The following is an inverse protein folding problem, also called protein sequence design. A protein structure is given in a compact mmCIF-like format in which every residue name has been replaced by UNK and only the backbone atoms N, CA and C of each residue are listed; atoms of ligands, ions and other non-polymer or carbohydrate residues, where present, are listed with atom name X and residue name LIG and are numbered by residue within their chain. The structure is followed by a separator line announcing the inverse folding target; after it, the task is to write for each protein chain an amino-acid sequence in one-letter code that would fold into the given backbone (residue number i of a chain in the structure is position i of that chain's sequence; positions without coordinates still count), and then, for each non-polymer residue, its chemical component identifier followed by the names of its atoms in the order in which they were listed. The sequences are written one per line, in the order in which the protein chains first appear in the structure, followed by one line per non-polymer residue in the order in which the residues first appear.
data_IF_278257323840
#
_entry.id   IF_278257323840
#
_cell.length_a   1.000
_cell.length_b   1.000
_cell.length_c   1.000
_cell.angle_alpha   90.00
_cell.angle_beta   90.00
_cell.angle_gamma   90.00
#
_symmetry.space_group_name_H-M   'P 1'
#
loop_
_entity.id
_entity.type
_entity.pdbx_description
1 polymer ?
#
# COMPACT_ATOMS: atom_id res chain seq x y z
N UNK A 1 4.66 -3.78 17.31
CA UNK A 1 2.89 -4.18 17.02
C UNK A 1 2.17 -3.83 16.98
N UNK A 2 1.04 -2.91 16.11
CA UNK A 2 0.28 -1.69 16.16
C UNK A 2 -1.12 -2.61 16.55
N UNK A 3 -1.84 -2.39 17.71
CA UNK A 3 -2.91 -3.04 18.10
C UNK A 3 -4.05 -2.45 17.21
N UNK A 4 -4.68 -3.35 16.24
CA UNK A 4 -5.73 -3.07 15.90
C UNK A 4 -7.53 -3.53 17.21
N UNK A 5 -7.44 -2.47 18.24
CA UNK A 5 -8.09 -2.34 19.12
C UNK A 5 -9.43 -1.52 18.46
N UNK A 6 -9.84 -1.16 17.58
CA UNK A 6 -11.33 -0.57 17.51
C UNK A 6 -11.88 -1.50 17.06
N UNK A 7 -13.11 -1.71 16.95
CA UNK A 7 -14.04 -2.72 16.89
C UNK A 7 -13.88 -2.60 15.01
N UNK A 8 -14.07 -1.02 14.54
CA UNK A 8 -13.99 -0.82 13.25
C UNK A 8 -12.79 -1.24 12.46
N UNK A 9 -11.91 -1.63 12.30
CA UNK A 9 -10.78 -2.09 12.35
C UNK A 9 -11.20 -3.66 11.79
N UNK A 10 -11.56 -4.11 12.90
CA UNK A 10 -11.70 -6.11 12.87
C UNK A 10 -12.93 -6.22 12.09
N UNK A 11 -14.33 -4.97 11.88
CA UNK A 11 -15.01 -5.70 11.21
C UNK A 11 -15.20 -4.87 9.42
N UNK A 12 -13.65 -4.48 9.16
CA UNK A 12 -13.72 -3.85 7.84
C UNK A 12 -12.82 -5.36 7.26
N UNK A 13 -11.44 -5.65 8.25
CA UNK A 13 -10.96 -6.67 8.17
C UNK A 13 -11.97 -8.06 7.38
N UNK A 14 -12.39 -8.56 8.62
CA UNK A 14 -13.66 -8.95 7.89
C UNK A 14 -14.49 -9.00 7.19
N UNK A 15 -15.08 -8.18 6.74
CA UNK A 15 -15.81 -7.93 5.73
C UNK A 15 -14.80 -8.17 4.11
N UNK A 16 -13.43 -7.43 4.00
CA UNK A 16 -12.25 -8.21 3.26
C UNK A 16 -11.65 -9.65 3.66
N UNK A 17 -12.14 -10.23 4.12
CA UNK A 17 -11.93 -12.01 4.29
C UNK A 17 -10.16 -11.60 4.95
N UNK A 18 -10.03 -10.54 5.31
CA UNK A 18 -8.53 -10.58 6.38
C UNK A 18 -8.46 -11.34 7.21
N UNK A 19 -7.52 -12.25 6.93
CA UNK A 19 -7.46 -13.45 8.28
C UNK A 19 -6.69 -12.92 9.38
N UNK A 20 -7.51 -13.02 10.70
CA UNK A 20 -6.80 -12.25 11.86
C UNK A 20 -5.41 -11.99 12.15
N UNK A 21 -4.36 -13.02 11.55
CA UNK A 21 -3.28 -13.51 12.02
C UNK A 21 -2.40 -12.20 10.62
N UNK A 22 -3.24 -12.11 9.42
CA UNK A 22 -2.41 -11.01 8.59
C UNK A 22 -2.13 -9.66 9.26
N UNK A 23 -0.88 -9.29 8.35
CA UNK A 23 -0.17 -8.09 8.32
C UNK A 23 -1.06 -7.52 6.94
N UNK A 24 -1.52 -6.27 7.64
CA UNK A 24 -2.28 -5.73 6.36
C UNK A 24 -1.36 -4.32 6.14
N UNK A 25 -1.08 -4.23 4.92
CA UNK A 25 -0.41 -3.44 3.82
C UNK A 25 -1.46 -2.07 3.38
N UNK A 26 -2.04 -1.09 3.33
CA UNK A 26 -2.57 -0.19 2.53
C UNK A 26 -1.86 0.81 1.75
N UNK A 27 -3.05 0.71 0.36
CA UNK A 27 -2.77 2.00 -0.29
C UNK A 27 -3.78 2.32 -0.62
N UNK A 28 -4.08 3.43 -0.59
CA UNK A 28 -5.41 4.46 -1.28
C UNK A 28 -4.69 5.42 -2.10
N UNK A 29 -5.05 5.29 -3.70
CA UNK A 29 -4.50 6.27 -4.76
C UNK A 29 -5.49 5.86 -6.13
N UNK A 30 -5.89 6.93 -6.44
CA UNK A 30 -6.28 6.12 -7.89
C UNK A 30 -4.91 5.86 -8.47
N UNK A 31 -5.76 4.20 -9.11
CA UNK A 31 -5.01 3.27 -9.54
C UNK A 31 -4.19 4.26 -10.59
N UNK A 32 -2.84 4.56 -11.20
CA UNK A 32 -2.11 5.20 -11.94
C UNK A 32 -0.61 4.89 -12.05
N UNK A 33 -0.05 5.32 -13.64
CA UNK A 33 1.13 4.43 -13.44
C UNK A 33 2.24 5.01 -12.68
N UNK A 34 1.98 6.56 -11.84
CA UNK A 34 2.86 6.81 -11.78
C UNK A 34 3.00 7.07 -9.50
N UNK A 35 1.80 6.09 -9.36
CA UNK A 35 1.63 5.95 -7.75
C UNK A 35 2.28 4.75 -7.29
N UNK A 36 2.99 4.15 -8.03
CA UNK A 36 3.95 2.91 -7.53
C UNK A 36 2.90 1.39 -7.16
N UNK A 37 2.13 1.57 -7.68
CA UNK A 37 1.91 0.24 -7.42
C UNK A 37 2.39 -1.22 -8.00
N UNK A 38 2.99 -1.02 -9.28
CA UNK A 38 4.08 -2.33 -9.92
C UNK A 38 5.25 -2.40 -8.67
N UNK A 39 5.70 -0.99 -8.33
CA UNK A 39 7.05 -0.82 -7.62
C UNK A 39 6.57 -1.49 -6.16
N UNK A 40 5.82 -1.74 -5.90
CA UNK A 40 5.25 -2.06 -4.40
C UNK A 40 4.93 -3.85 -4.43
N UNK A 41 3.80 -4.49 -5.70
CA UNK A 41 3.98 -5.39 -5.85
C UNK A 41 5.54 -6.48 -6.35
N UNK A 42 5.98 -5.43 -7.17
CA UNK A 42 7.33 -6.13 -7.53
C UNK A 42 8.43 -6.64 -6.06
N UNK A 43 8.54 -5.39 -5.08
CA UNK A 43 8.73 -5.51 -3.92
C UNK A 43 8.26 -6.25 -2.85
N UNK A 44 7.03 -6.78 -2.51
CA UNK A 44 6.25 -7.81 -2.01
C UNK A 44 6.48 -8.85 -2.67
N UNK A 45 6.79 -9.08 -4.05
CA UNK A 45 7.30 -10.85 -4.29
C UNK A 45 8.69 -10.77 -3.75
N UNK A 46 9.83 -9.99 -4.10
CA UNK A 46 10.91 -10.09 -3.67
C UNK A 46 10.59 -10.93 -2.02
N UNK A 47 9.98 -10.58 -1.40
CA UNK A 47 10.36 -10.50 0.14
C UNK A 47 9.37 -11.55 0.59
N UNK A 48 8.19 -11.84 -0.26
CA UNK A 48 6.83 -13.00 -0.10
C UNK A 48 7.12 -14.40 1.08
N UNK A 49 8.39 -14.87 0.75
CA UNK A 49 9.02 -15.89 1.42
C UNK A 49 9.35 -15.66 2.96
N UNK A 50 9.47 -14.25 3.31
CA UNK A 50 10.26 -14.47 4.58
C UNK A 50 8.71 -13.42 5.49
N UNK A 51 8.10 -13.05 4.82
CA UNK A 51 7.10 -12.06 4.98
C UNK A 51 6.08 -13.37 6.54
N UNK A 52 5.02 -12.70 7.20
CA UNK A 52 4.42 -13.30 7.99
C UNK A 52 3.15 -13.37 6.81
N UNK A 53 2.19 -13.92 7.15
CA UNK A 53 0.73 -13.99 6.49
C UNK A 53 0.53 -12.81 6.52
N UNK A 54 0.02 -11.82 5.24
CA UNK A 54 -0.12 -10.46 4.76
C UNK A 54 -1.20 -10.16 3.86
N UNK A 55 -1.75 -9.44 3.90
CA UNK A 55 -2.27 -8.72 2.74
C UNK A 55 -2.29 -7.23 2.23
N UNK A 56 -2.36 -7.35 0.97
CA UNK A 56 -2.10 -5.79 0.36
C UNK A 56 -3.42 -5.24 0.05
N UNK A 57 -3.91 -4.00 0.78
CA UNK A 57 -5.07 -3.57 0.53
C UNK A 57 -4.92 -2.54 -0.45
N UNK A 58 -5.47 -2.66 -1.80
CA UNK A 58 -5.19 -1.42 -2.61
C UNK A 58 -7.04 -0.77 -2.88
N UNK A 59 -6.90 0.38 -2.57
CA UNK A 59 -8.18 0.88 -2.47
C UNK A 59 -8.34 2.39 -3.55
N UNK A 60 -9.04 2.13 -4.36
CA UNK A 60 -9.18 3.13 -5.46
C UNK A 60 -9.61 2.71 -6.85
N UNK A 61 -9.58 2.55 -7.97
CA UNK A 61 -10.14 2.56 -9.26
C UNK A 61 -9.18 2.82 -10.40
N UNK A 62 -9.42 2.56 -11.59
CA UNK A 62 -8.48 3.13 -12.60
C UNK A 62 -8.87 4.61 -12.87
N UNK A 63 -7.62 5.58 -13.25
CA UNK A 63 -7.77 6.56 -13.74
C UNK A 63 -7.57 6.79 -15.03
N UNK A 64 -8.52 7.46 -15.74
CA UNK A 64 -9.29 7.35 -17.12
C UNK A 64 -7.63 7.65 -17.70
N UNK A 65 -7.08 8.78 -17.33
CA UNK A 65 -5.51 9.24 -18.22
C UNK A 65 -4.84 8.03 -18.20
N UNK A 66 -4.80 6.91 -16.90
CA UNK A 66 -3.59 6.36 -17.14
C UNK A 66 -3.22 5.27 -17.92
N UNK A 67 -4.09 5.26 -18.75
CA UNK A 67 -4.39 4.66 -20.31
C UNK A 67 -5.51 5.41 -21.78
N UNK A 68 -4.11 6.23 -22.14
CA UNK A 68 -4.92 7.03 -23.24
C UNK A 68 -4.57 6.20 -24.60
N UNK A 69 -5.67 5.60 -24.85
CA UNK A 69 -5.79 4.51 -25.42
C UNK A 69 -7.08 3.00 -24.68
N UNK A 70 -7.38 3.30 -24.27
CA UNK A 70 -8.51 2.19 -23.15
C UNK A 70 -7.27 1.34 -22.37
N UNK A 71 -8.16 0.18 -21.58
CA UNK A 71 -7.45 -0.68 -21.12
C UNK A 71 -7.41 -0.53 -19.67
N UNK A 72 -7.53 -1.26 -18.66
CA UNK A 72 -7.68 -1.09 -17.54
C UNK A 72 -6.10 -1.17 -16.58
N UNK A 73 -5.68 -0.61 -15.90
CA UNK A 73 -4.72 -0.51 -14.85
C UNK A 73 -4.95 -1.73 -14.12
N UNK A 74 -6.04 -1.81 -13.53
CA UNK A 74 -6.65 -2.74 -12.26
C UNK A 74 -6.10 -4.01 -12.93
N UNK A 75 -6.61 -4.20 -14.21
CA UNK A 75 -6.45 -5.62 -14.75
C UNK A 75 -4.63 -5.78 -14.91
N UNK A 76 -3.64 -4.81 -15.43
CA UNK A 76 -2.65 -4.40 -15.82
C UNK A 76 -1.78 -5.21 -14.19
N UNK A 77 -2.19 -4.42 -13.03
CA UNK A 77 -1.93 -4.97 -11.81
C UNK A 77 -2.06 -6.68 -11.47
N UNK A 78 -2.76 -6.68 -11.69
CA UNK A 78 -3.88 -8.14 -11.47
C UNK A 78 -3.10 -9.33 -11.99
N UNK A 79 -2.82 -9.10 -13.37
CA UNK A 79 -1.82 -10.32 -14.20
C UNK A 79 -0.36 -10.26 -13.76
N UNK A 80 0.25 -9.13 -13.48
CA UNK A 80 1.53 -8.91 -12.87
C UNK A 80 1.57 -9.44 -11.32
N UNK A 81 0.61 -9.59 -10.68
CA UNK A 81 0.38 -10.18 -9.36
C UNK A 81 0.11 -11.86 -9.22
N UNK A 82 -0.33 -12.13 -10.21
CA UNK A 82 -0.25 -13.51 -10.86
C UNK A 82 0.85 -13.93 -11.15
N UNK A 83 1.94 -13.26 -12.17
CA UNK A 83 2.76 -13.51 -12.57
C UNK A 83 3.70 -13.79 -11.55
N UNK A 84 3.64 -12.58 -10.46
CA UNK A 84 4.80 -12.68 -9.43
C UNK A 84 4.12 -14.01 -8.73
N UNK A 85 3.14 -14.31 -8.66
CA UNK A 85 2.68 -15.40 -7.78
C UNK A 85 2.05 -14.43 -6.24
N UNK A 86 1.80 -13.91 -6.06
CA UNK A 86 0.95 -13.32 -4.84
C UNK A 86 -0.27 -12.33 -5.12
N UNK A 87 -0.96 -12.98 -6.04
CA UNK A 87 -2.47 -12.57 -6.89
C UNK A 87 -3.27 -12.73 -5.42
N UNK A 88 -3.58 -14.26 -4.58
CA UNK A 88 -4.25 -14.06 -3.54
C UNK A 88 -4.08 -13.51 -2.15
N UNK A 89 -2.96 -12.30 -2.19
CA UNK A 89 -2.66 -11.41 -1.43
C UNK A 89 -2.95 -10.10 -1.51
N UNK A 90 -2.88 -10.00 -2.81
CA UNK A 90 -3.85 -8.54 -3.05
C UNK A 90 -5.18 -8.52 -3.49
N UNK A 91 -6.00 -7.64 -2.36
CA UNK A 91 -7.21 -7.00 -2.39
C UNK A 91 -7.10 -6.00 -3.17
N UNK A 92 -7.87 -5.93 -4.49
CA UNK A 92 -8.26 -4.61 -5.29
C UNK A 92 -9.81 -4.41 -4.62
N UNK A 93 -10.29 -3.05 -3.71
CA UNK A 93 -11.49 -2.57 -3.44
C UNK A 93 -12.02 -2.05 -4.45
N UNK A 94 -11.73 -1.35 -5.37
CA UNK A 94 -12.15 -0.31 -6.34
C UNK A 94 -12.55 0.77 -5.37
N UNK A 95 -13.25 1.68 -6.16
CA UNK A 95 -13.59 2.87 -5.45
C UNK A 95 -14.39 2.56 -3.99
N UNK A 96 -14.11 3.71 -2.88
CA UNK A 96 -14.63 3.48 -1.73
C UNK A 96 -14.66 4.52 -0.69
N UNK A 97 -15.72 4.91 -0.47
CA UNK A 97 -16.13 5.87 0.18
C UNK A 97 -15.88 5.55 2.29
N UNK A 98 -15.53 4.97 2.23
CA UNK A 98 -15.47 4.72 3.80
C UNK A 98 -13.55 4.66 4.13
N UNK A 99 -12.95 5.49 3.47
CA UNK A 99 -11.41 5.15 3.38
C UNK A 99 -10.86 5.57 5.21
N UNK A 100 -11.58 5.95 5.40
CA UNK A 100 -11.02 6.45 7.33
C UNK A 100 -10.90 4.81 7.93
N UNK A 101 -12.14 4.59 7.81
CA UNK A 101 -12.56 2.85 8.22
C UNK A 101 -11.54 2.27 7.37
N UNK A 102 -11.47 2.03 6.64
CA UNK A 102 -10.16 1.34 5.77
C UNK A 102 -8.92 1.42 5.73
N UNK A 103 -8.39 2.76 6.55
CA UNK A 103 -6.94 3.02 6.39
C UNK A 103 -6.93 2.73 8.06
N UNK A 104 -7.77 2.98 9.32
CA UNK A 104 -8.03 1.90 10.40
C UNK A 104 -7.37 0.01 10.33
N UNK A 105 -7.84 0.00 9.58
CA UNK A 105 -7.39 -1.39 9.47
C UNK A 105 -6.10 -1.73 9.19
N UNK A 106 -5.23 -0.82 8.83
CA UNK A 106 -3.60 -1.13 7.98
C UNK A 106 -3.18 -1.36 8.83
N UNK A 107 -1.95 -2.28 9.18
CA UNK A 107 -0.68 -2.13 9.85
C UNK A 107 0.62 -1.33 9.56
N UNK A 108 0.45 -1.30 8.29
CA UNK A 108 1.62 -0.72 7.09
C UNK A 108 0.32 0.39 6.12
N UNK A 109 1.31 1.75 5.65
CA UNK A 109 0.78 2.58 4.84
C UNK A 109 2.11 2.52 3.99
N UNK A 110 2.09 1.85 2.86
CA UNK A 110 2.99 2.12 1.62
C UNK A 110 2.03 2.54 0.08
N UNK A 111 3.23 3.70 0.10
CA UNK A 111 2.26 4.03 -1.46
C UNK A 111 4.10 4.57 -2.03
N UNK A 112 4.89 3.79 -2.78
CA UNK A 112 6.33 4.27 -3.48
C UNK A 112 5.94 5.08 -4.70
N UNK A 113 4.99 6.26 -4.53
CA UNK A 113 4.51 7.03 -5.48
C UNK A 113 5.38 7.92 -5.70
N UNK A 114 5.92 8.13 -7.28
CA UNK A 114 6.85 9.15 -8.39
C UNK A 114 5.91 10.45 -8.30
N UNK A 115 5.10 10.76 -7.96
CA UNK A 115 4.62 11.96 -7.64
C UNK A 115 3.26 12.50 -6.98
N UNK A 116 3.65 13.09 -5.81
CA UNK A 116 3.54 13.37 -4.69
C UNK A 116 3.51 14.56 -3.55
N UNK A 117 2.61 15.60 -4.34
CA UNK A 117 3.92 16.81 -4.05
C UNK A 117 3.39 17.47 -2.81
N UNK A 118 1.84 16.95 -2.01
CA UNK A 118 1.83 17.22 -0.96
C UNK A 118 1.50 16.43 0.45
N UNK A 119 1.32 15.05 -0.45
CA UNK A 119 1.39 13.76 0.77
C UNK A 119 0.59 13.56 1.67
N UNK A 120 -0.60 14.37 1.10
CA UNK A 120 -1.98 14.41 2.43
C UNK A 120 -2.59 12.86 3.19
N UNK A 121 -2.63 11.91 2.15
CA UNK A 121 -2.81 10.22 2.28
C UNK A 121 -1.77 9.81 3.03
N UNK A 122 -0.29 10.04 3.27
CA UNK A 122 0.26 9.72 3.88
C UNK A 122 0.64 10.35 5.25
N UNK A 123 -0.33 11.94 5.09
CA UNK A 123 -0.15 12.23 6.71
C UNK A 123 -1.80 11.75 7.56
N UNK A 124 -2.44 11.46 6.43
CA UNK A 124 -3.86 11.08 7.45
C UNK A 124 -3.67 9.89 7.58
N UNK A 125 -2.22 8.81 6.85
CA UNK A 125 -1.94 7.33 7.68
C UNK A 125 -1.50 7.48 8.73
N UNK A 126 -0.47 8.72 8.76
CA UNK A 126 0.51 8.96 9.94
C UNK A 126 -0.47 9.81 11.30
N UNK A 127 -1.75 10.19 10.80
CA UNK A 127 -2.78 10.51 11.72
C UNK A 127 -3.36 9.79 12.49
N UNK A 128 -3.17 8.59 11.72
CA UNK A 128 -3.73 7.21 12.46
C UNK A 128 -2.92 6.14 12.80
N UNK A 129 -1.97 6.96 13.18
CA UNK A 129 -0.59 6.09 13.79
C UNK A 129 -0.09 5.04 12.86
N UNK A 130 -0.35 4.93 11.58
CA UNK A 130 0.41 4.16 10.56
C UNK A 130 2.03 4.52 10.15
N UNK A 131 2.86 2.97 10.71
CA UNK A 131 3.97 3.59 10.15
C UNK A 131 4.09 3.90 8.61
N UNK A 132 4.58 4.77 8.10
CA UNK A 132 4.72 5.07 5.88
C UNK A 132 5.59 4.41 5.52
N UNK A 133 5.84 3.99 4.35
CA UNK A 133 6.96 3.44 3.63
C UNK A 133 6.47 3.90 1.95
N UNK A 134 7.20 5.07 1.71
CA UNK A 134 7.46 5.68 0.28
C UNK A 134 8.46 5.79 -0.02
N UNK A 135 8.87 6.44 -1.38
CA UNK A 135 9.77 7.15 -2.01
C UNK A 135 10.57 8.48 -1.18
N UNK A 136 11.49 8.53 -1.00
CA UNK A 136 12.34 9.54 -0.71
C UNK A 136 12.29 10.75 -1.84
N UNK A 137 11.06 10.97 -2.10
CA UNK A 137 11.21 12.27 -3.29
C UNK A 137 9.44 13.12 -2.70
N UNK A 138 9.81 13.99 -3.03
CA UNK A 138 8.67 15.18 -2.96
C UNK A 138 8.04 15.15 -1.26
N UNK A 139 6.48 15.06 -1.01
CA UNK A 139 5.99 15.34 -0.14
C UNK A 139 6.42 14.22 0.97
N UNK A 140 6.63 13.37 0.81
CA UNK A 140 6.93 11.98 1.48
C UNK A 140 8.24 12.46 2.66
N UNK A 141 9.40 13.21 1.15
CA UNK A 141 10.70 13.26 1.94
C UNK A 141 10.73 14.23 2.82
N UNK A 142 9.31 15.07 3.11
CA UNK A 142 9.39 16.11 3.75
C UNK A 142 8.98 15.78 5.36
N UNK A 143 7.93 14.92 5.23
CA UNK A 143 7.12 14.63 6.46
C UNK A 143 7.28 13.53 6.89
N UNK A 144 7.55 12.35 6.62
CA UNK A 144 7.89 11.07 6.63
C UNK A 144 9.55 11.42 7.67
N UNK A 145 9.22 11.18 8.80
CA UNK A 145 10.85 11.01 9.92
C UNK A 145 11.51 9.32 9.49
N UNK A 146 12.32 8.76 8.77
CA UNK A 146 13.01 7.90 8.60
C UNK A 146 13.22 6.93 9.99
N UNK A 147 13.10 5.72 9.86
CA UNK A 147 13.07 5.29 11.22
C UNK A 147 12.61 5.36 12.36
N UNK A 148 11.61 6.83 12.10
CA UNK A 148 10.86 6.64 13.33
C UNK A 148 8.92 6.71 13.46
N UNK A 149 9.07 7.27 11.91
CA UNK A 149 7.63 7.39 11.72
C UNK A 149 6.94 6.65 10.57
N UNK A 150 8.01 5.72 9.83
CA UNK A 150 8.03 4.98 8.82
C UNK A 150 9.63 5.21 7.78
N UNK A 151 9.55 5.06 6.72
CA UNK A 151 10.92 4.14 6.12
C UNK A 151 10.85 5.03 5.07
N UNK A 152 11.48 6.11 4.52
CA UNK A 152 12.48 6.72 3.27
C UNK A 152 13.01 5.64 2.26
N UNK A 153 12.82 5.34 1.43
CA UNK A 153 13.33 4.37 0.17
C UNK A 153 14.17 5.41 -0.68
N UNK A 154 15.04 5.06 -1.38
CA UNK A 154 15.67 5.73 -2.77
C UNK A 154 14.83 4.96 -4.10
N UNK A 155 13.90 6.42 -4.82
CA UNK A 155 13.52 5.77 -5.96
C UNK A 155 13.99 4.76 -6.78
N UNK A 156 13.26 3.38 -7.04
CA UNK A 156 14.06 2.58 -7.97
C UNK A 156 14.47 1.64 -7.36
N UNK A 157 14.42 1.88 -5.87
CA UNK A 157 15.66 0.35 -5.46
C UNK A 157 14.43 -0.46 -4.40
N UNK A 158 13.92 -1.20 -5.24
CA UNK A 158 12.85 -1.98 -5.07
C UNK A 158 13.18 -3.09 -4.01
N UNK A 159 14.20 -3.70 -4.55
CA UNK A 159 14.77 -4.84 -3.07
C UNK A 159 15.02 -3.39 -1.66
N UNK A 160 15.62 -2.71 -1.72
CA UNK A 160 14.86 -1.97 -0.35
C UNK A 160 13.77 -1.40 -0.12
N UNK A 161 13.04 -1.10 -0.88
CA UNK A 161 11.31 -1.61 -0.27
C UNK A 161 10.57 -2.69 0.24
N UNK A 162 11.09 -3.81 -0.34
CA UNK A 162 10.97 -4.92 0.58
C UNK A 162 11.59 -5.18 2.22
N UNK A 163 12.63 -4.96 2.44
CA UNK A 163 13.74 -4.46 3.15
C UNK A 163 13.10 -3.81 4.33
N UNK A 164 12.16 -2.31 3.96
CA UNK A 164 11.80 -1.51 4.65
C UNK A 164 10.70 -1.91 5.15
N UNK A 165 9.59 -3.02 4.00
CA UNK A 165 8.56 -3.57 4.98
C UNK A 165 9.14 -4.73 5.82
N UNK A 166 9.98 -5.35 5.91
CA UNK A 166 10.25 -6.64 6.62
C UNK A 166 10.65 -5.99 8.22
N UNK A 167 10.87 -4.50 8.25
CA UNK A 167 11.26 -4.17 9.32
C UNK A 167 10.49 -3.42 10.20
N UNK A 168 9.28 -3.94 9.56
CA UNK A 168 7.77 -3.45 10.42
C UNK A 168 6.80 -4.61 11.17
#
# INVERSE_FOLDING_TARGET
RWNHTSSVAQEVRQSLGIPSEAVVLGVVSRLFLYKGHRDLLEALASVKSQMPPYRLVIVGEDDPRAHPGGGSFSEELQELASELDIREKIIFTGFRTDIPQLMECFDIYTMPSWEEPFGMVYLEAMALGKPVIAWDLAGPAEIVANGESGFLVKPKEIAQLGDAILQL
#
